data_IF_002257539095
#
_entry.id   IF_002257539095
#
_cell.length_a   1.000
_cell.length_b   1.000
_cell.length_c   1.000
_cell.angle_alpha   90.00
_cell.angle_beta   90.00
_cell.angle_gamma   90.00
#
_symmetry.space_group_name_H-M   'P 1'
#
loop_
_entity.id
_entity.type
_entity.pdbx_description
1 polymer ?
#
# COMPACT_ATOMS: atom_id res chain seq x y z
N UNK A 1 6.79 -15.30 19.50
CA UNK A 1 7.31 -16.05 18.69
C UNK A 1 7.15 -15.92 17.46
N UNK A 2 8.26 -15.58 16.40
CA UNK A 2 7.49 -14.79 14.94
C UNK A 2 7.52 -16.21 13.95
N UNK A 3 6.73 -15.26 13.26
CA UNK A 3 6.18 -16.55 11.70
C UNK A 3 7.54 -16.97 11.51
N UNK A 4 8.58 -15.76 11.20
CA UNK A 4 9.91 -15.95 10.61
C UNK A 4 11.12 -16.70 11.81
N UNK A 5 10.52 -17.22 12.90
CA UNK A 5 11.31 -17.78 14.35
C UNK A 5 11.23 -19.08 13.86
N UNK A 6 10.15 -20.00 13.62
CA UNK A 6 9.61 -20.98 13.28
C UNK A 6 10.27 -21.77 11.81
N UNK A 7 10.30 -20.59 11.05
CA UNK A 7 10.76 -20.95 9.88
C UNK A 7 12.30 -21.15 9.26
N UNK A 8 13.54 -20.74 10.01
CA UNK A 8 14.74 -20.52 9.56
C UNK A 8 15.76 -21.21 10.76
N UNK A 9 15.14 -21.94 11.77
CA UNK A 9 15.93 -22.71 13.14
C UNK A 9 17.58 -21.64 13.06
N UNK A 10 17.89 -21.86 14.32
CA UNK A 10 18.72 -21.54 15.21
C UNK A 10 20.23 -21.43 14.68
N UNK A 11 20.59 -20.67 13.77
CA UNK A 11 22.08 -20.10 13.93
C UNK A 11 22.76 -19.85 12.05
N UNK A 12 21.50 -20.03 11.41
CA UNK A 12 21.97 -19.22 9.61
C UNK A 12 21.26 -17.33 10.15
N UNK A 13 22.19 -16.65 10.02
CA UNK A 13 21.78 -14.93 9.42
C UNK A 13 21.05 -15.19 8.73
N UNK A 14 19.66 -14.85 8.85
CA UNK A 14 18.52 -14.36 8.37
C UNK A 14 18.64 -13.34 6.90
N UNK A 15 18.94 -12.71 7.25
CA UNK A 15 19.40 -11.53 6.44
C UNK A 15 19.98 -11.88 5.20
N UNK A 16 21.38 -12.74 5.47
CA UNK A 16 22.40 -13.15 4.33
C UNK A 16 21.64 -14.25 3.47
N UNK A 17 20.47 -14.50 4.11
CA UNK A 17 19.77 -15.83 3.62
C UNK A 17 18.51 -15.11 2.42
N UNK A 18 18.11 -14.23 3.06
CA UNK A 18 17.03 -13.26 2.36
C UNK A 18 18.10 -12.67 1.00
N UNK A 19 19.04 -11.95 1.01
CA UNK A 19 20.10 -11.62 0.05
C UNK A 19 20.49 -12.43 -0.85
N UNK A 20 21.12 -13.17 -0.68
CA UNK A 20 21.00 -14.61 -1.50
C UNK A 20 19.78 -14.90 -2.33
N UNK A 21 19.00 -15.20 -1.93
CA UNK A 21 17.36 -15.28 -2.82
C UNK A 21 17.02 -14.54 -2.92
N UNK A 22 17.07 -13.29 -3.00
CA UNK A 22 16.80 -11.68 -4.06
C UNK A 22 17.80 -11.70 -4.86
N UNK A 23 18.89 -12.23 -4.62
CA UNK A 23 19.90 -11.73 -5.73
C UNK A 23 20.02 -12.80 -6.98
N UNK A 24 19.62 -14.02 -6.12
CA UNK A 24 19.29 -15.44 -7.55
C UNK A 24 17.67 -14.96 -8.18
N UNK A 25 16.54 -14.75 -7.29
CA UNK A 25 15.77 -14.13 -8.01
C UNK A 25 16.19 -13.14 -9.37
N UNK A 26 16.36 -12.30 -8.46
CA UNK A 26 16.52 -11.12 -9.58
C UNK A 26 17.43 -11.42 -10.69
N UNK A 27 18.12 -12.35 -10.76
CA UNK A 27 18.98 -12.54 -11.94
C UNK A 27 18.57 -13.40 -12.72
N UNK A 28 17.36 -14.39 -12.43
CA UNK A 28 16.96 -15.00 -13.20
C UNK A 28 15.02 -14.40 -13.65
N UNK A 29 14.88 -13.50 -12.93
CA UNK A 29 13.55 -12.71 -13.44
C UNK A 29 13.41 -11.82 -14.36
N UNK A 30 15.19 -11.10 -15.03
CA UNK A 30 15.16 -10.46 -16.38
C UNK A 30 14.81 -11.79 -17.48
N UNK A 31 15.25 -12.84 -17.58
CA UNK A 31 15.07 -13.57 -18.36
C UNK A 31 13.42 -14.25 -18.62
N UNK A 32 13.35 -14.02 -17.54
CA UNK A 32 11.54 -14.98 -17.50
C UNK A 32 11.15 -13.49 -18.18
N UNK A 33 11.24 -12.24 -17.57
CA UNK A 33 10.43 -10.88 -18.18
C UNK A 33 10.65 -10.88 -19.51
N UNK A 34 12.01 -10.85 -19.78
CA UNK A 34 11.87 -10.80 -21.25
C UNK A 34 11.70 -12.00 -21.87
N UNK A 35 11.73 -13.45 -21.45
CA UNK A 35 10.80 -14.28 -22.57
C UNK A 35 9.20 -14.04 -22.49
N UNK A 36 8.71 -13.41 -21.21
CA UNK A 36 7.38 -13.42 -21.30
C UNK A 36 6.76 -12.26 -22.31
N UNK A 37 7.77 -11.48 -22.73
CA UNK A 37 7.17 -10.23 -23.36
C UNK A 37 7.19 -10.89 -24.96
N UNK A 38 8.75 -11.78 -25.11
CA UNK A 38 8.64 -12.49 -26.45
C UNK A 38 7.59 -13.11 -26.91
N UNK A 39 6.87 -13.84 -25.87
CA UNK A 39 5.75 -15.16 -26.03
C UNK A 39 4.57 -14.20 -26.10
N UNK A 40 4.63 -12.70 -25.88
CA UNK A 40 2.96 -11.78 -26.02
C UNK A 40 2.23 -12.50 -27.17
N UNK A 41 2.53 -12.32 -28.28
CA UNK A 41 1.75 -12.62 -29.11
C UNK A 41 0.90 -14.53 -28.88
N UNK A 42 2.21 -15.28 -28.81
CA UNK A 42 1.62 -17.11 -28.43
C UNK A 42 1.06 -17.04 -27.24
N UNK A 43 0.78 -15.91 -25.77
CA UNK A 43 0.28 -15.97 -25.14
C UNK A 43 -1.36 -15.09 -25.16
N UNK A 44 -1.59 -14.49 -26.55
CA UNK A 44 -2.56 -13.62 -26.58
C UNK A 44 -3.95 -14.66 -26.91
N UNK A 45 -3.50 -16.35 -27.35
CA UNK A 45 -4.30 -17.48 -28.02
C UNK A 45 -4.60 -18.34 -26.60
N UNK A 46 -3.89 -18.19 -26.03
CA UNK A 46 -4.12 -19.08 -24.88
C UNK A 46 -4.99 -18.41 -23.55
N UNK A 47 -5.80 -19.14 -23.10
CA UNK A 47 -7.03 -18.53 -21.72
C UNK A 47 -5.96 -18.29 -20.57
N UNK A 48 -6.97 -17.89 -19.71
CA UNK A 48 -6.18 -17.18 -18.28
C UNK A 48 -5.44 -18.19 -17.66
N UNK A 49 -6.30 -19.29 -17.75
CA UNK A 49 -5.67 -20.65 -16.75
C UNK A 49 -4.49 -21.11 -17.47
N UNK A 50 -4.63 -21.09 -18.82
CA UNK A 50 -3.38 -21.81 -19.52
C UNK A 50 -1.71 -21.13 -19.29
N UNK A 51 -2.25 -19.10 -18.92
CA UNK A 51 -1.20 -18.44 -18.73
C UNK A 51 -0.64 -18.47 -17.63
N UNK A 52 -1.97 -19.15 -16.55
CA UNK A 52 -1.43 -19.24 -15.20
C UNK A 52 -0.44 -20.43 -15.11
N UNK A 53 -1.10 -21.39 -15.49
CA UNK A 53 -0.06 -22.64 -15.53
C UNK A 53 1.48 -22.61 -16.34
N UNK A 54 1.54 -21.69 -17.10
CA UNK A 54 2.92 -21.72 -17.76
C UNK A 54 3.39 -20.68 -16.75
N UNK A 55 2.90 -19.71 -16.30
CA UNK A 55 3.36 -18.71 -15.23
C UNK A 55 3.92 -19.59 -14.41
N UNK A 56 3.13 -20.35 -13.47
CA UNK A 56 3.42 -21.73 -12.23
C UNK A 56 4.75 -22.05 -12.51
N UNK A 57 4.50 -22.97 -13.64
CA UNK A 57 5.56 -23.36 -14.23
C UNK A 57 7.12 -22.81 -14.61
N UNK A 58 7.45 -21.91 -15.24
CA UNK A 58 8.36 -20.95 -15.12
C UNK A 58 8.94 -20.35 -13.57
N UNK A 59 7.95 -19.98 -12.51
CA UNK A 59 8.01 -19.99 -11.40
C UNK A 59 8.53 -21.54 -10.44
N UNK A 60 8.38 -22.41 -10.95
CA UNK A 60 8.76 -23.61 -10.24
C UNK A 60 10.33 -23.79 -11.09
N UNK A 61 10.66 -23.17 -12.38
CA UNK A 61 11.59 -23.62 -12.49
C UNK A 61 12.79 -22.99 -11.52
N UNK A 62 12.24 -21.17 -11.70
CA UNK A 62 13.51 -20.26 -10.71
C UNK A 62 13.67 -20.93 -9.35
N UNK A 63 11.87 -21.08 -8.52
CA UNK A 63 12.34 -21.70 -7.30
C UNK A 63 13.24 -22.83 -6.80
N UNK A 64 13.28 -24.17 -7.97
CA UNK A 64 14.29 -25.27 -7.80
C UNK A 64 15.63 -24.96 -8.11
N UNK A 65 15.60 -23.52 -8.92
CA UNK A 65 17.20 -23.04 -9.63
C UNK A 65 17.80 -22.62 -8.01
N UNK A 66 17.04 -21.70 -7.46
CA UNK A 66 17.27 -21.01 -6.24
C UNK A 66 17.54 -21.71 -5.14
N UNK A 67 16.21 -23.29 -4.71
CA UNK A 67 16.93 -23.85 -3.70
C UNK A 67 18.22 -24.85 -4.18
N UNK A 68 18.71 -25.30 -5.36
CA UNK A 68 20.03 -25.52 -5.37
C UNK A 68 20.76 -24.80 -4.96
N UNK A 69 20.95 -23.72 -5.68
CA UNK A 69 21.96 -22.60 -5.24
C UNK A 69 22.55 -22.47 -3.59
N UNK A 70 21.03 -22.23 -2.92
CA UNK A 70 20.98 -22.10 -1.56
C UNK A 70 21.86 -23.30 -1.00
N UNK A 71 21.43 -24.99 -1.62
CA UNK A 71 21.85 -25.92 -1.14
C UNK A 71 24.11 -26.09 -1.89
N UNK A 72 23.98 -25.70 -2.65
CA UNK A 72 25.32 -25.34 -2.82
C UNK A 72 25.78 -24.43 -1.88
N UNK A 73 25.59 -23.46 -1.33
CA UNK A 73 26.58 -22.79 -0.41
C UNK A 73 26.16 -23.36 0.64
N UNK A 74 25.49 -24.61 1.23
CA UNK A 74 25.12 -24.99 2.50
C UNK A 74 24.18 -24.72 3.31
N UNK A 75 23.62 -24.01 2.29
CA UNK A 75 22.07 -22.94 3.58
C UNK A 75 20.77 -23.96 3.28
N UNK A 76 20.06 -24.28 4.47
CA UNK A 76 18.92 -24.60 4.80
C UNK A 76 18.03 -23.95 4.23
N UNK A 77 17.03 -24.67 2.86
CA UNK A 77 16.01 -24.25 1.68
C UNK A 77 15.21 -23.90 3.29
N UNK A 78 14.76 -22.88 2.57
CA UNK A 78 13.51 -22.24 3.39
C UNK A 78 12.23 -23.10 3.12
N UNK A 79 11.24 -23.76 3.85
CA UNK A 79 9.90 -24.38 3.50
C UNK A 79 9.45 -23.77 2.48
N UNK A 80 9.55 -22.49 2.66
CA UNK A 80 8.22 -21.86 2.17
C UNK A 80 8.65 -20.97 0.78
N UNK A 81 10.12 -21.01 0.20
CA UNK A 81 10.85 -20.78 -0.65
C UNK A 81 10.16 -20.07 -2.05
N UNK A 82 9.82 -20.81 -2.63
CA UNK A 82 7.89 -20.32 -3.28
C UNK A 82 7.72 -19.17 -3.19
N UNK A 83 7.23 -19.19 -2.46
CA UNK A 83 6.39 -17.90 -1.96
C UNK A 83 7.31 -16.51 -1.59
N UNK A 84 8.43 -17.11 -1.15
CA UNK A 84 9.48 -15.77 -1.04
C UNK A 84 10.21 -15.37 -2.50
N UNK A 85 10.24 -16.51 -3.84
CA UNK A 85 10.57 -16.03 -5.17
C UNK A 85 9.23 -15.73 -5.73
N UNK A 86 8.35 -15.96 -5.44
CA UNK A 86 7.18 -15.30 -6.23
C UNK A 86 7.16 -13.44 -5.79
N UNK A 87 7.30 -13.01 -4.47
CA UNK A 87 7.01 -11.91 -3.78
C UNK A 87 8.44 -11.00 -4.32
N UNK A 88 9.37 -11.52 -4.53
CA UNK A 88 10.93 -10.78 -4.98
C UNK A 88 10.26 -10.66 -6.00
N UNK A 89 9.96 -11.65 -7.20
CA UNK A 89 9.42 -11.30 -8.75
C UNK A 89 8.24 -9.76 -8.62
N UNK A 90 7.46 -10.35 -7.97
CA UNK A 90 6.37 -9.13 -7.72
C UNK A 90 6.94 -8.31 -7.35
N UNK A 91 7.64 -7.98 -6.29
CA UNK A 91 8.56 -6.64 -6.15
C UNK A 91 8.87 -5.92 -7.28
N UNK A 92 10.03 -6.88 -8.07
CA UNK A 92 10.88 -6.35 -8.93
C UNK A 92 9.92 -6.05 -10.46
N UNK A 93 8.68 -6.39 -10.52
CA UNK A 93 7.78 -6.06 -11.70
C UNK A 93 7.10 -4.41 -11.18
N UNK A 94 6.67 -4.70 -10.07
CA UNK A 94 5.94 -3.26 -9.23
C UNK A 94 7.53 -2.29 -9.48
N UNK A 95 8.83 -2.60 -8.81
CA UNK A 95 9.78 -1.51 -9.46
C UNK A 95 10.15 -0.83 -10.71
N UNK A 96 9.73 -2.00 -11.54
CA UNK A 96 10.07 -1.50 -12.80
C UNK A 96 8.35 -0.60 -13.38
N UNK A 97 7.58 -1.20 -12.89
CA UNK A 97 6.32 0.17 -12.97
C UNK A 97 6.08 1.46 -12.56
N UNK A 98 6.90 1.27 -11.29
CA UNK A 98 6.51 2.25 -10.67
C UNK A 98 6.72 3.92 -11.04
N UNK A 99 8.16 3.49 -11.48
CA UNK A 99 8.36 5.73 -12.91
C UNK A 99 7.39 6.09 -13.55
N UNK A 100 6.98 4.49 -14.56
CA UNK A 100 5.65 4.99 -15.72
C UNK A 100 4.44 5.49 -14.55
N UNK A 101 4.31 4.34 -13.35
CA UNK A 101 2.63 4.91 -12.66
C UNK A 101 2.85 6.60 -11.55
N UNK A 102 3.94 6.82 -11.47
CA UNK A 102 4.76 7.91 -10.73
C UNK A 102 4.25 9.16 -11.61
N UNK A 103 5.03 9.07 -12.64
CA UNK A 103 4.64 10.33 -13.99
C UNK A 103 3.16 10.43 -14.10
N UNK A 104 2.46 9.21 -14.62
CA UNK A 104 1.40 9.47 -15.10
C UNK A 104 0.86 9.89 -13.93
N UNK A 105 0.83 9.83 -12.54
CA UNK A 105 -0.16 10.37 -11.64
C UNK A 105 0.35 11.92 -11.35
N UNK A 106 1.96 11.75 -11.70
CA UNK A 106 1.97 13.40 -11.71
C UNK A 106 1.46 14.46 -12.89
N UNK A 107 1.01 13.72 -13.70
CA UNK A 107 0.48 14.38 -15.14
C UNK A 107 -1.34 15.09 -14.73
N UNK A 108 -1.40 14.71 -13.33
CA UNK A 108 -2.97 14.76 -12.80
C UNK A 108 -3.03 16.03 -12.07
N UNK A 109 -1.47 16.27 -11.56
CA UNK A 109 -1.22 17.69 -10.62
C UNK A 109 -1.74 18.51 -11.67
N UNK A 110 -2.54 19.28 -10.32
CA UNK A 110 -2.74 20.88 -11.00
C UNK A 110 -1.26 21.49 -9.81
N UNK A 111 -0.30 21.67 -10.37
CA UNK A 111 0.46 22.87 -9.35
C UNK A 111 0.22 24.16 -8.98
N UNK A 112 -0.28 24.64 -9.70
CA UNK A 112 -1.02 26.05 -9.69
C UNK A 112 -2.60 25.75 -9.04
N UNK A 113 -2.85 25.38 -8.22
CA UNK A 113 -3.81 25.04 -7.53
C UNK A 113 -3.14 25.19 -6.08
N UNK A 114 -3.93 26.03 -4.89
CA UNK A 114 -3.18 25.68 -3.60
C UNK A 114 -3.73 24.57 -3.10
N UNK A 115 -3.15 23.74 -2.52
CA UNK A 115 -3.02 22.49 -2.24
C UNK A 115 -3.90 22.95 -0.67
N UNK A 116 -4.45 21.82 0.07
CA UNK A 116 -4.64 20.68 -0.53
C UNK A 116 -6.17 20.82 -1.53
N UNK A 117 -6.27 19.90 -2.42
CA UNK A 117 -7.72 19.94 -3.78
C UNK A 117 -7.33 18.32 -4.22
N UNK A 118 -8.42 18.30 -4.04
CA UNK A 118 -8.98 16.87 -5.04
C UNK A 118 -8.20 16.44 -6.36
N UNK A 119 -7.42 15.14 -6.23
CA UNK A 119 -6.93 14.73 -7.84
C UNK A 119 -7.87 13.98 -7.79
N UNK A 120 -9.11 14.03 -9.14
CA UNK A 120 -9.67 12.98 -9.90
C UNK A 120 -9.08 12.27 -10.89
N UNK A 121 -8.86 10.88 -11.37
CA UNK A 121 -7.97 10.27 -12.37
C UNK A 121 -9.18 9.58 -12.63
N UNK A 122 -9.37 9.76 -13.94
CA UNK A 122 -10.34 8.75 -14.97
C UNK A 122 -10.01 7.71 -15.47
N UNK A 123 -10.75 6.75 -14.33
CA UNK A 123 -10.62 5.36 -15.01
C UNK A 123 -10.60 4.85 -16.33
N UNK A 124 -10.68 5.28 -17.30
CA UNK A 124 -10.39 5.40 -19.03
C UNK A 124 -9.16 5.49 -19.66
N UNK A 125 -8.58 6.61 -18.43
CA UNK A 125 -7.32 6.88 -18.40
C UNK A 125 -6.03 5.72 -18.03
N UNK A 126 -6.37 4.54 -17.60
CA UNK A 126 -5.51 3.30 -17.00
C UNK A 126 -5.35 2.45 -18.19
N UNK A 127 -6.35 2.59 -19.47
CA UNK A 127 -5.86 1.84 -20.16
C UNK A 127 -4.80 2.26 -21.13
N UNK A 128 -4.52 4.22 -21.13
CA UNK A 128 -3.22 4.20 -21.58
C UNK A 128 -1.97 4.06 -20.56
N UNK A 129 -2.25 4.17 -19.64
CA UNK A 129 -0.86 3.63 -18.58
C UNK A 129 -0.70 1.59 -18.71
N UNK A 130 -1.43 1.12 -19.21
CA UNK A 130 -1.57 0.05 -19.72
C UNK A 130 -0.91 -0.48 -20.80
N UNK A 131 -1.36 0.43 -21.86
CA UNK A 131 0.30 0.62 -22.94
C UNK A 131 1.47 0.91 -22.59
N UNK A 132 1.84 1.94 -22.25
CA UNK A 132 2.96 2.71 -21.93
C UNK A 132 3.53 1.44 -20.90
N UNK A 133 2.98 0.91 -19.91
CA UNK A 133 3.88 -0.07 -19.42
C UNK A 133 3.88 -1.27 -20.53
N UNK A 134 3.27 -1.66 -21.29
CA UNK A 134 3.47 -2.75 -22.26
C UNK A 134 4.39 -2.73 -23.10
N UNK A 135 4.61 -1.38 -23.92
CA UNK A 135 5.48 -1.17 -24.89
C UNK A 135 7.23 -0.66 -23.77
N UNK A 136 6.78 -0.32 -22.65
CA UNK A 136 8.22 0.08 -21.92
C UNK A 136 9.01 -1.54 -21.35
N UNK A 137 7.77 -3.10 -22.03
CA UNK A 137 8.38 -3.90 -21.22
C UNK A 137 7.94 -4.40 -19.69
N UNK A 138 7.25 -3.70 -19.13
CA UNK A 138 6.59 -4.17 -17.70
C UNK A 138 5.38 -5.08 -17.93
N UNK A 139 5.49 -6.77 -18.02
CA UNK A 139 4.77 -7.39 -17.68
C UNK A 139 3.69 -7.54 -16.64
N UNK A 140 2.72 -6.89 -16.75
CA UNK A 140 1.88 -6.78 -15.06
C UNK A 140 1.03 -8.02 -14.80
N UNK A 141 1.06 -8.62 -15.89
CA UNK A 141 0.90 -10.72 -16.30
C UNK A 141 1.14 -11.05 -15.37
N UNK A 142 2.27 -10.76 -15.49
CA UNK A 142 3.29 -11.98 -14.25
C UNK A 142 3.43 -11.40 -13.24
N UNK A 143 2.44 -10.83 -12.61
CA UNK A 143 2.23 -10.45 -11.39
C UNK A 143 1.38 -11.50 -11.17
N UNK A 144 1.85 -12.41 -9.70
CA UNK A 144 1.35 -13.64 -9.31
C UNK A 144 0.93 -13.59 -7.98
N UNK A 145 -0.08 -13.56 -7.62
CA UNK A 145 -0.64 -13.27 -6.07
C UNK A 145 -1.14 -14.56 -5.25
N UNK A 146 -1.73 -14.89 -4.25
CA UNK A 146 -2.54 -16.24 -3.90
C UNK A 146 -3.36 -15.59 -2.67
N UNK A 147 -4.17 -14.98 -2.95
CA UNK A 147 -5.39 -14.51 -1.61
C UNK A 147 -6.75 -14.61 -2.40
N UNK A 148 -7.22 -15.48 -2.30
CA UNK A 148 -8.91 -15.55 -2.51
C UNK A 148 -9.70 -14.43 -1.72
N UNK A 149 -10.78 -14.17 -1.94
CA UNK A 149 -11.50 -13.13 -1.40
C UNK A 149 -12.14 -13.38 0.17
N UNK A 150 -12.13 -14.68 0.56
CA UNK A 150 -12.41 -15.66 1.61
C UNK A 150 -10.88 -14.97 2.61
N UNK A 151 -9.79 -15.34 1.77
CA UNK A 151 -8.70 -14.63 2.37
C UNK A 151 -8.29 -13.39 2.87
N UNK A 152 -8.61 -12.29 1.73
CA UNK A 152 -8.56 -10.91 2.36
C UNK A 152 -9.69 -10.96 3.27
N UNK A 153 -11.00 -11.15 2.82
CA UNK A 153 -11.72 -10.77 4.38
C UNK A 153 -11.27 -11.26 5.64
N UNK A 154 -10.81 -12.35 5.92
CA UNK A 154 -9.58 -12.91 7.15
C UNK A 154 -8.90 -11.88 7.28
N UNK A 155 -8.38 -11.29 6.47
CA UNK A 155 -7.38 -10.60 7.25
C UNK A 155 -7.47 -9.30 7.39
N UNK A 156 -8.49 -8.75 6.82
CA UNK A 156 -9.28 -7.02 6.99
C UNK A 156 -9.95 -7.38 8.72
N UNK A 157 -10.52 -8.75 8.56
CA UNK A 157 -11.02 -8.85 9.93
C UNK A 157 -9.44 -9.01 10.91
N UNK A 158 -8.83 -9.74 10.70
CA UNK A 158 -7.93 -10.27 11.88
C UNK A 158 -6.97 -8.69 12.25
N UNK A 159 -6.57 -7.84 10.79
CA UNK A 159 -6.13 -6.52 11.66
C UNK A 159 -7.06 -5.15 11.74
N UNK A 160 -8.46 -5.90 11.64
CA UNK A 160 -9.19 -4.68 12.45
C UNK A 160 -9.87 -3.84 11.94
N UNK A 161 -9.67 -3.97 10.34
CA UNK A 161 -9.96 -2.89 9.22
C UNK A 161 -11.36 -2.94 8.98
N UNK A 162 -12.00 -4.27 9.04
CA UNK A 162 -13.34 -4.23 9.15
C UNK A 162 -13.72 -4.91 10.14
N UNK A 163 -14.23 -4.94 11.05
CA UNK A 163 -15.12 -5.60 11.76
C UNK A 163 -16.54 -5.49 11.91
N UNK A 164 -17.45 -6.74 12.23
CA UNK A 164 -18.39 -7.40 11.98
C UNK A 164 -19.14 -6.33 12.99
N UNK A 165 -20.59 -5.92 12.70
CA UNK A 165 -21.86 -4.95 12.92
C UNK A 165 -21.81 -5.47 14.27
N UNK A 166 -22.08 -4.77 15.39
CA UNK A 166 -22.80 -5.70 16.61
C UNK A 166 -24.21 -5.91 16.49
N UNK A 167 -25.07 -5.09 15.73
CA UNK A 167 -26.13 -5.27 15.33
C UNK A 167 -26.40 -6.12 13.97
N UNK A 168 -25.41 -6.92 13.34
CA UNK A 168 -25.77 -7.72 12.33
C UNK A 168 -25.05 -9.91 13.02
N UNK A 169 -25.84 -10.20 12.99
CA UNK A 169 -25.55 -11.62 13.41
C UNK A 169 -24.61 -12.06 12.46
N UNK A 170 -23.23 -13.04 12.54
CA UNK A 170 -22.80 -13.60 11.84
C UNK A 170 -22.73 -14.34 10.62
N UNK A 171 -23.98 -15.01 9.97
CA UNK A 171 -24.20 -15.40 9.04
C UNK A 171 -24.87 -14.07 7.79
N UNK A 172 -25.48 -12.99 8.50
CA UNK A 172 -26.01 -11.94 7.91
C UNK A 172 -24.88 -10.93 7.51
N UNK A 173 -23.68 -10.82 8.38
CA UNK A 173 -22.28 -9.85 7.88
C UNK A 173 -21.58 -10.64 6.93
N UNK A 174 -21.47 -11.99 7.00
CA UNK A 174 -20.66 -13.26 6.14
C UNK A 174 -21.75 -12.29 4.92
N UNK A 175 -22.49 -12.78 4.30
CA UNK A 175 -23.48 -12.40 2.97
C UNK A 175 -23.33 -11.25 2.11
N UNK A 176 -22.84 -10.41 3.12
CA UNK A 176 -23.09 -9.05 2.88
C UNK A 176 -21.89 -8.02 3.11
N UNK A 177 -20.46 -9.12 3.47
CA UNK A 177 -18.90 -8.76 3.05
C UNK A 177 -18.60 -8.21 2.38
N UNK A 178 -18.80 -6.74 2.14
CA UNK A 178 -17.80 -6.29 1.16
C UNK A 178 -16.57 -4.98 2.19
N UNK A 179 -15.79 -5.29 1.02
CA UNK A 179 -14.72 -4.54 1.04
C UNK A 179 -14.55 -3.07 -0.56
N UNK A 180 -13.51 -1.85 0.27
CA UNK A 180 -13.70 -1.36 -0.89
C UNK A 180 -12.46 -1.08 -1.61
N UNK A 181 -11.50 -0.49 -2.13
CA UNK A 181 -10.17 -0.35 -2.52
C UNK A 181 -9.09 0.12 -1.71
N UNK A 182 -10.18 1.31 -0.74
CA UNK A 182 -9.55 2.07 0.74
C UNK A 182 -9.34 1.38 1.78
N UNK A 183 -9.92 -0.04 1.95
CA UNK A 183 -9.58 -1.21 2.46
C UNK A 183 -8.51 -1.81 2.10
N UNK A 184 -8.23 -2.25 1.01
CA UNK A 184 -7.33 -2.70 0.81
C UNK A 184 -5.77 -1.99 0.77
N UNK A 185 -5.70 -1.00 0.42
CA UNK A 185 -4.76 0.02 0.72
C UNK A 185 -3.96 -0.14 1.67
N UNK A 186 -5.04 0.35 2.57
CA UNK A 186 -4.67 0.39 4.18
C UNK A 186 -4.55 -0.99 5.25
N UNK A 187 -5.00 -2.34 4.55
CA UNK A 187 -4.60 -3.77 4.38
C UNK A 187 -2.92 -3.98 4.13
N UNK A 188 -2.26 -2.86 2.88
CA UNK A 188 -1.05 -3.15 2.78
C UNK A 188 -0.14 -2.65 3.56
N UNK A 189 -0.42 -1.54 4.10
CA UNK A 189 0.26 -0.59 4.71
C UNK A 189 0.51 -1.35 6.19
N UNK A 190 -0.76 -2.04 7.41
CA UNK A 190 -0.43 -2.42 7.68
C UNK A 190 0.16 -3.99 8.32
N UNK A 191 0.42 -4.73 6.89
CA UNK A 191 1.10 -6.32 6.89
C UNK A 191 2.55 -5.88 6.31
N UNK A 192 3.01 -4.29 5.56
CA UNK A 192 4.10 -3.70 5.20
C UNK A 192 4.82 -3.79 6.87
N UNK A 193 3.73 -2.69 7.63
CA UNK A 193 4.58 -2.16 8.69
C UNK A 193 4.92 -2.99 9.95
N UNK A 194 4.05 -4.36 9.79
CA UNK A 194 4.39 -5.67 10.72
C UNK A 194 5.42 -6.95 9.78
N UNK A 195 5.80 -6.41 8.86
CA UNK A 195 6.97 -6.64 8.26
C UNK A 195 6.25 -8.60 8.23
N UNK A 196 4.88 -8.76 8.05
CA UNK A 196 4.16 -9.88 7.49
C UNK A 196 4.23 -9.68 5.81
N UNK A 197 5.31 -10.10 5.59
CA UNK A 197 5.30 -10.70 3.94
C UNK A 197 3.94 -11.82 3.81
N UNK A 198 2.58 -11.25 3.79
CA UNK A 198 1.66 -12.47 3.31
C UNK A 198 1.56 -11.97 1.57
N UNK A 199 1.15 -13.40 1.40
CA UNK A 199 0.98 -13.50 -0.30
C UNK A 199 0.25 -11.93 -0.81
N UNK A 200 0.48 -11.30 -1.44
CA UNK A 200 0.34 -10.21 -2.27
C UNK A 200 -1.38 -10.05 -2.51
N UNK A 201 -2.05 -9.46 -1.69
CA UNK A 201 -3.54 -8.88 -2.18
C UNK A 201 -3.88 -9.05 -3.31
N UNK A 202 -4.36 -9.78 -3.83
CA UNK A 202 -4.26 -10.15 -5.15
C UNK A 202 -5.47 -9.40 -5.97
N UNK A 203 -6.31 -8.61 -5.49
CA UNK A 203 -6.76 -7.75 -6.72
C UNK A 203 -6.08 -6.37 -6.39
N UNK A 204 -5.18 -6.26 -5.62
CA UNK A 204 -4.56 -4.82 -5.66
C UNK A 204 -3.58 -4.27 -6.07
N UNK A 205 -2.86 -5.39 -6.37
CA UNK A 205 -1.21 -4.96 -6.97
C UNK A 205 -1.49 -5.51 -8.39
N UNK A 206 -1.57 -6.34 -9.29
CA UNK A 206 -2.62 -6.29 -10.02
C UNK A 206 -3.40 -5.15 -10.63
N UNK A 207 -4.58 -4.65 -10.22
CA UNK A 207 -5.18 -3.66 -10.40
C UNK A 207 -4.52 -2.16 -10.66
N UNK A 208 -3.95 -1.68 -11.45
CA UNK A 208 -3.48 -0.87 -12.00
C UNK A 208 -4.01 0.54 -11.67
N UNK A 209 -5.24 0.30 -11.03
CA UNK A 209 -5.79 1.17 -10.53
C UNK A 209 -5.56 1.61 -9.04
N UNK A 210 -4.91 0.30 -8.20
CA UNK A 210 -4.73 1.11 -7.04
C UNK A 210 -3.45 0.91 -7.07
N UNK A 211 -2.41 0.75 -7.71
CA UNK A 211 -0.93 1.01 -7.88
C UNK A 211 -0.77 2.62 -8.33
N UNK A 212 -1.68 3.34 -9.20
CA UNK A 212 -2.47 4.64 -9.08
C UNK A 212 -2.59 5.25 -8.11
N UNK A 213 -3.99 4.83 -7.14
CA UNK A 213 -4.49 4.83 -6.07
C UNK A 213 -3.22 5.36 -5.11
N UNK A 214 -2.34 4.27 -4.61
CA UNK A 214 -1.58 4.19 -3.75
C UNK A 214 -0.40 4.70 -4.03
N UNK A 215 0.18 5.71 -5.10
CA UNK A 215 0.88 6.59 -5.40
C UNK A 215 0.51 8.03 -5.28
N UNK A 216 -1.06 7.94 -6.07
CA UNK A 216 -1.85 9.24 -5.65
C UNK A 216 -1.64 9.72 -4.33
N UNK A 217 -2.15 8.76 -3.27
CA UNK A 217 -2.29 8.99 -1.74
C UNK A 217 -0.27 9.90 -1.25
N UNK A 218 0.52 8.80 -1.71
CA UNK A 218 1.68 9.17 -1.30
C UNK A 218 2.03 10.36 -1.89
N UNK A 219 1.96 10.59 -3.51
CA UNK A 219 2.17 12.25 -3.80
C UNK A 219 1.30 13.08 -3.10
N UNK A 220 0.28 13.19 -3.04
CA UNK A 220 -0.63 13.84 -2.11
C UNK A 220 0.05 14.08 -0.39
N UNK A 221 0.15 13.00 0.24
CA UNK A 221 0.89 12.87 1.64
C UNK A 221 2.21 13.67 1.34
N UNK A 222 2.96 13.21 0.79
CA UNK A 222 3.89 14.27 0.50
C UNK A 222 4.06 15.84 -0.21
N UNK A 223 2.75 16.23 -0.94
CA UNK A 223 3.11 17.59 -0.57
C UNK A 223 2.20 18.39 0.34
N UNK A 224 0.85 17.71 0.59
CA UNK A 224 0.54 18.04 2.37
C UNK A 224 1.44 18.24 3.42
N UNK A 225 2.19 17.08 3.30
CA UNK A 225 3.00 17.18 4.49
C UNK A 225 4.43 18.24 4.33
N UNK A 226 4.36 18.39 3.19
CA UNK A 226 5.47 19.92 2.76
C UNK A 226 4.56 20.91 3.34
N UNK A 227 3.89 21.50 3.00
CA UNK A 227 2.84 22.42 2.82
C UNK A 227 2.21 22.61 4.30
N UNK A 228 2.02 21.69 4.87
CA UNK A 228 1.53 21.95 6.13
C UNK A 228 2.71 21.96 6.95
N UNK A 229 3.75 21.25 7.03
CA UNK A 229 5.46 21.46 7.58
C UNK A 229 5.77 23.25 7.14
N UNK A 230 5.66 23.50 6.40
CA UNK A 230 5.77 25.23 5.84
C UNK A 230 4.72 26.08 6.32
N UNK A 231 3.39 25.90 7.15
CA UNK A 231 2.98 26.68 7.74
C UNK A 231 2.72 26.29 9.10
N UNK A 232 3.76 25.42 9.55
CA UNK A 232 3.63 25.19 11.05
C UNK A 232 5.29 24.89 11.15
N UNK A 233 6.29 25.75 11.15
CA UNK A 233 8.01 25.69 11.05
C UNK A 233 8.40 25.42 12.24
N UNK A 234 7.80 25.76 13.33
CA UNK A 234 7.54 25.31 15.04
C UNK A 234 7.40 23.66 15.18
N UNK A 235 6.61 22.98 14.75
CA UNK A 235 6.33 21.60 14.92
C UNK A 235 7.26 20.63 15.02
N UNK A 236 7.08 20.47 16.45
CA UNK A 236 8.47 18.89 16.42
C UNK A 236 8.02 17.99 15.66
N UNK A 237 9.19 17.51 15.64
CA UNK A 237 9.47 16.15 14.74
C UNK A 237 8.89 14.94 15.46
N UNK A 238 7.88 14.52 16.89
CA UNK A 238 7.19 13.85 17.91
C UNK A 238 6.05 14.73 18.43
N UNK A 239 5.31 15.34 17.52
CA UNK A 239 3.97 16.27 18.10
C UNK A 239 3.39 15.62 19.01
N UNK A 240 2.83 16.00 20.41
CA UNK A 240 1.65 15.58 21.00
C UNK A 240 0.33 15.60 20.39
N UNK A 241 -0.31 14.97 20.61
CA UNK A 241 -2.08 15.54 19.89
C UNK A 241 -2.63 16.41 20.05
N UNK A 242 -2.37 17.48 20.70
CA UNK A 242 -2.56 19.31 21.42
C UNK A 242 -1.97 19.34 20.48
N UNK A 243 -0.60 19.54 20.30
CA UNK A 243 0.34 19.91 19.14
C UNK A 243 -0.09 19.86 17.66
N UNK A 244 -0.24 18.41 17.45
CA UNK A 244 -1.39 18.24 15.88
C UNK A 244 -2.33 19.01 15.45
N UNK A 245 -3.25 19.22 16.65
CA UNK A 245 -5.04 19.94 16.76
C UNK A 245 -4.78 21.12 16.72
N UNK A 246 -3.61 22.15 17.12
CA UNK A 246 -3.14 23.34 17.13
C UNK A 246 -2.27 23.85 15.67
N UNK A 247 -1.47 22.53 15.18
CA UNK A 247 -0.87 23.11 14.08
C UNK A 247 -1.92 22.72 12.63
N UNK A 248 -3.11 21.85 12.93
CA UNK A 248 -4.00 22.36 12.22
C UNK A 248 -4.84 22.90 12.17
N UNK A 249 -5.84 23.77 13.28
CA UNK A 249 -6.42 24.97 13.25
C UNK A 249 -5.53 25.68 12.58
N UNK A 250 -4.08 25.79 12.56
CA UNK A 250 -3.49 26.96 12.03
C UNK A 250 -3.28 26.78 10.60
N UNK A 251 -3.30 25.77 10.15
CA UNK A 251 -2.98 25.46 8.83
C UNK A 251 -4.34 25.89 7.81
N UNK A 252 -5.25 24.78 8.83
CA UNK A 252 -6.36 24.61 8.00
C UNK A 252 -8.09 25.02 8.84
N UNK A 253 -7.63 25.89 9.06
CA UNK A 253 -8.63 26.03 10.56
C UNK A 253 -9.65 25.12 10.61
N UNK A 254 -11.24 25.84 10.04
CA UNK A 254 -12.23 25.02 10.13
C UNK A 254 -12.45 23.95 9.34
N UNK A 255 -11.39 23.43 8.13
CA UNK A 255 -11.78 23.01 6.85
C UNK A 255 -10.93 21.33 7.72
N UNK A 256 -12.43 20.50 7.41
CA UNK A 256 -12.01 19.65 8.17
C UNK A 256 -12.12 17.93 7.30
N UNK A 257 -12.16 18.32 6.01
CA UNK A 257 -11.84 17.56 4.78
C UNK A 257 -10.48 17.06 4.41
N UNK A 258 -9.53 17.23 5.34
CA UNK A 258 -7.50 17.00 5.51
C UNK A 258 -7.84 16.46 6.70
N UNK A 259 -8.38 15.92 7.51
CA UNK A 259 -8.04 15.12 9.15
C UNK A 259 -7.28 14.11 8.54
N UNK A 260 -7.77 13.19 7.71
CA UNK A 260 -7.68 12.03 7.06
C UNK A 260 -5.45 11.97 7.00
N UNK A 261 -5.73 12.98 6.35
CA UNK A 261 -4.05 13.63 5.81
C UNK A 261 -3.18 13.92 7.35
N UNK A 262 -3.62 14.36 8.18
CA UNK A 262 -3.07 15.11 9.46
C UNK A 262 -2.55 13.58 10.57
N UNK A 263 -4.09 12.89 10.13
CA UNK A 263 -4.11 11.44 11.44
C UNK A 263 -2.74 10.59 10.97
N UNK A 264 -2.87 10.09 9.40
CA UNK A 264 -1.61 9.17 8.57
C UNK A 264 -0.29 10.10 8.71
N UNK A 265 0.05 11.14 8.72
CA UNK A 265 1.31 11.90 8.90
C UNK A 265 1.58 12.03 10.75
N UNK A 266 0.64 12.05 11.78
CA UNK A 266 0.75 11.68 12.85
C UNK A 266 1.22 10.26 13.45
N UNK A 267 0.23 9.21 12.94
CA UNK A 267 0.87 7.84 12.79
C UNK A 267 2.38 7.44 12.88
N UNK A 268 2.64 8.56 11.27
CA UNK A 268 4.28 8.20 10.89
C UNK A 268 5.03 8.56 12.01
N UNK A 269 4.82 9.73 12.69
CA UNK A 269 5.35 10.85 13.68
C UNK A 269 5.48 9.88 15.09
N UNK A 270 4.34 8.42 15.12
CA UNK A 270 4.84 8.03 16.12
C UNK A 270 3.05 8.11 17.30
N UNK A 271 2.18 8.96 16.77
CA UNK A 271 1.26 9.21 17.43
C UNK A 271 0.00 9.01 16.98
N UNK A 272 -0.77 8.23 17.40
CA UNK A 272 -1.76 7.25 17.44
C UNK A 272 -3.23 7.88 17.53
N UNK A 273 -3.96 8.40 16.89
CA UNK A 273 -5.17 9.27 17.21
C UNK A 273 -6.37 8.09 17.84
N UNK A 274 -7.28 7.66 18.39
CA UNK A 274 -8.75 7.29 18.49
C UNK A 274 -9.60 7.91 17.34
N UNK A 275 -10.39 7.19 17.59
CA UNK A 275 -11.40 7.55 16.08
C UNK A 275 -12.20 8.79 16.31
N UNK A 276 -12.15 10.00 15.82
CA UNK A 276 -12.89 10.84 15.76
C UNK A 276 -12.18 11.95 17.11
N UNK A 277 -10.92 11.54 17.28
CA UNK A 277 -9.89 12.10 18.50
C UNK A 277 -9.72 13.44 18.18
N UNK A 278 -8.87 13.11 16.71
CA UNK A 278 -8.46 14.51 16.34
C UNK A 278 -9.57 15.71 15.96
N UNK A 279 -10.87 15.15 15.24
CA UNK A 279 -11.33 15.97 14.54
C UNK A 279 -12.22 16.79 16.26
N UNK A 280 -12.32 15.89 17.22
CA UNK A 280 -12.34 16.69 18.51
C UNK A 280 -11.91 17.93 19.17
N UNK A 281 -10.64 17.44 19.21
CA UNK A 281 -9.52 18.25 19.12
C UNK A 281 -9.08 19.75 18.63
N UNK A 282 -9.72 19.63 17.27
CA UNK A 282 -9.48 20.63 16.31
C UNK A 282 -10.98 21.32 16.31
N UNK A 283 -12.05 20.51 16.53
CA UNK A 283 -13.01 21.45 17.41
C UNK A 283 -12.81 22.23 18.04
N UNK A 284 -12.27 21.47 19.47
CA UNK A 284 -12.04 22.28 21.01
C UNK A 284 -10.95 23.55 20.56
N UNK A 285 -9.72 23.70 19.81
CA UNK A 285 -9.03 24.14 20.06
C UNK A 285 -9.71 25.71 19.07
N UNK A 286 -10.40 25.02 17.78
CA UNK A 286 -11.44 26.39 17.47
C UNK A 286 -12.46 27.22 18.26
N UNK A 287 -12.72 26.70 18.85
CA UNK A 287 -13.72 27.09 19.85
C UNK A 287 -13.06 27.89 20.97
N UNK A 288 -11.69 27.53 21.30
CA UNK A 288 -10.71 28.29 22.44
C UNK A 288 -10.55 29.87 21.71
N UNK A 289 -10.31 29.82 20.24
CA UNK A 289 -9.86 30.91 19.61
C UNK A 289 -10.93 31.99 19.02
N UNK A 290 -12.22 31.70 19.31
CA UNK A 290 -13.46 32.17 19.19
C UNK A 290 -13.46 32.98 20.61
N UNK A 291 -13.15 34.53 20.23
CA UNK A 291 -13.37 35.66 20.84
C UNK A 291 -15.21 35.50 21.86
N UNK A 292 -14.72 35.02 23.11
CA UNK A 292 -16.23 35.37 23.55
C UNK A 292 -16.79 36.68 23.97
N UNK A 293 -17.09 37.51 23.14
CA UNK A 293 -17.65 38.85 23.14
C UNK A 293 -19.04 38.77 24.17
N UNK A 294 -18.78 38.87 25.66
CA UNK A 294 -19.93 39.24 26.31
C UNK A 294 -20.97 40.51 25.80
N UNK A 295 -21.76 40.28 25.34
CA UNK A 295 -23.16 40.68 24.60
C UNK A 295 -22.77 41.88 26.15
N UNK A 296 -22.60 43.30 25.11
CA UNK A 296 -23.65 44.91 25.90
C UNK A 296 -24.79 44.47 25.92
N UNK A 297 -25.79 43.76 26.57
CA UNK A 297 -27.03 44.20 26.55
C UNK A 297 -27.32 45.89 26.93
N UNK A 298 -27.73 46.78 25.92
CA UNK A 298 -27.99 48.03 26.38
C UNK A 298 -28.90 48.02 27.39
N UNK A 299 -28.47 49.42 28.12
CA UNK A 299 -30.04 49.24 29.44
C UNK A 299 -31.13 49.92 28.83
N UNK A 300 -31.91 49.62 29.62
CA UNK A 300 -33.11 50.63 29.70
C UNK A 300 -33.36 50.58 31.05
#
# INVERSE_FOLDING_TARGET
MGFLEKLFGKKQDKETVMLLIKEYVNAHADSLIANWVAMQEELNDLTELERKEILKDEMDKITRATAEALKRQNIKVPAHLFQIVREELNDKIIELARPHISEFVYSYRRPYLAWPHPVDIPLRDLDKLKATLKENGVPLELLNYDLTDERIRSLLIQHEIRRKPEFQNAETWSRNFSYSHDDLILLAEVLKAKNIRIQGVEHVRGDLWILVKQELLRQQDSQFRKSFRKANPDLPEKPSRKEWAAAYVRALKNDLDYLGYVERMARLAGTIFEKGELEKLVREELAQKTPHFPGRSPGI
#
